data_IF_134320008205
#
_entry.id   IF_134320008205
#
_cell.length_a   1.000
_cell.length_b   1.000
_cell.length_c   1.000
_cell.angle_alpha   90.00
_cell.angle_beta   90.00
_cell.angle_gamma   90.00
#
_symmetry.space_group_name_H-M   'P 1'
#
loop_
_entity.id
_entity.type
_entity.pdbx_description
1 polymer ?
#
# COMPACT_ATOMS: atom_id res chain seq x y z
N UNK A 1 -27.79 6.25 -0.16
CA UNK A 1 -27.64 7.75 0.07
C UNK A 1 -26.67 8.24 0.52
N UNK A 2 -25.66 7.56 -0.52
CA UNK A 2 -23.78 7.81 -0.09
C UNK A 2 -23.15 8.35 -1.12
N UNK A 3 -24.02 8.34 -2.57
CA UNK A 3 -23.19 8.34 -3.78
C UNK A 3 -23.06 10.42 -4.78
N UNK A 4 -24.29 11.27 -4.26
CA UNK A 4 -24.65 11.90 -4.22
C UNK A 4 -24.18 12.70 -3.33
N UNK A 5 -23.70 12.49 -2.31
CA UNK A 5 -23.31 13.79 -1.22
C UNK A 5 -21.87 13.84 -1.59
N UNK A 6 -21.16 12.76 -2.22
CA UNK A 6 -19.33 12.74 -2.62
C UNK A 6 -19.20 13.64 -3.65
N UNK A 7 -20.24 13.45 -4.73
CA UNK A 7 -20.41 14.52 -6.04
C UNK A 7 -20.40 15.59 -6.25
N UNK A 8 -21.58 15.81 -5.31
CA UNK A 8 -21.56 17.12 -4.85
C UNK A 8 -20.32 18.31 -3.99
N UNK A 9 -20.13 17.54 -3.28
CA UNK A 9 -19.02 18.32 -2.23
C UNK A 9 -17.50 18.06 -3.90
N UNK A 10 -17.31 17.74 -4.91
CA UNK A 10 -16.21 17.72 -5.49
C UNK A 10 -16.56 18.76 -6.96
N UNK A 11 -17.96 18.72 -7.37
CA UNK A 11 -19.05 19.54 -8.09
C UNK A 11 -18.28 21.32 -7.45
N UNK A 12 -18.80 21.41 -6.30
CA UNK A 12 -18.71 22.37 -5.82
C UNK A 12 -17.07 23.19 -5.49
N UNK A 13 -16.37 22.70 -5.03
CA UNK A 13 -14.74 22.45 -5.15
C UNK A 13 -14.40 22.69 -6.71
N UNK A 14 -14.80 21.77 -7.38
CA UNK A 14 -14.36 22.58 -9.14
C UNK A 14 -14.71 23.84 -9.27
N UNK A 15 -16.26 23.96 -9.54
CA UNK A 15 -16.59 25.05 -9.52
C UNK A 15 -15.84 26.35 -8.76
N UNK A 16 -15.41 26.36 -7.25
CA UNK A 16 -15.13 27.16 -6.67
C UNK A 16 -13.81 27.57 -7.02
N UNK A 17 -13.05 26.51 -7.41
CA UNK A 17 -11.33 26.74 -7.69
C UNK A 17 -11.34 27.69 -9.08
N UNK A 18 -12.14 27.29 -10.03
CA UNK A 18 -12.67 27.83 -11.25
C UNK A 18 -12.98 29.13 -11.14
N UNK A 19 -13.39 29.48 -10.27
CA UNK A 19 -14.05 31.22 -9.92
C UNK A 19 -12.90 31.64 -9.38
N UNK A 20 -12.23 31.58 -8.14
CA UNK A 20 -11.24 31.56 -7.96
C UNK A 20 -9.83 32.01 -8.56
N UNK A 21 -9.89 30.84 -9.81
CA UNK A 21 -8.95 31.39 -11.31
C UNK A 21 -8.89 32.09 -11.68
N UNK A 22 -10.35 32.36 -12.46
CA UNK A 22 -10.60 33.55 -13.15
C UNK A 22 -10.56 35.15 -12.51
N UNK A 23 -10.71 35.11 -11.40
CA UNK A 23 -10.99 36.38 -10.44
C UNK A 23 -9.93 36.50 -10.26
N UNK A 24 -8.77 36.23 -10.08
CA UNK A 24 -7.38 36.58 -10.09
C UNK A 24 -6.32 36.80 -11.23
N UNK A 25 -6.31 37.60 -11.71
CA UNK A 25 -5.33 37.89 -12.65
C UNK A 25 -3.58 37.22 -12.77
N UNK A 26 -3.81 36.10 -13.39
CA UNK A 26 -2.94 35.09 -13.29
C UNK A 26 -1.30 35.42 -13.71
N UNK A 27 -1.00 36.00 -12.69
CA UNK A 27 0.95 36.69 -12.99
C UNK A 27 1.50 35.84 -14.21
N UNK A 28 2.15 37.18 -14.74
CA UNK A 28 3.06 36.49 -15.95
C UNK A 28 3.76 35.41 -15.77
N UNK A 29 3.20 33.77 -16.38
CA UNK A 29 4.04 32.94 -15.82
C UNK A 29 5.85 32.19 -16.45
N UNK A 30 6.13 33.29 -17.66
CA UNK A 30 7.12 33.53 -18.22
C UNK A 30 7.71 33.95 -17.41
N UNK A 31 8.20 34.90 -16.60
CA UNK A 31 9.24 35.41 -16.09
C UNK A 31 9.68 34.64 -14.98
N UNK A 32 8.22 33.33 -14.10
CA UNK A 32 9.04 32.97 -13.16
C UNK A 32 9.52 31.67 -13.57
N UNK A 33 9.14 31.11 -15.05
CA UNK A 33 9.92 30.04 -15.60
C UNK A 33 11.20 30.48 -15.96
N UNK A 34 11.73 31.73 -16.26
CA UNK A 34 12.68 32.27 -16.55
C UNK A 34 13.71 32.47 -15.54
N UNK A 35 13.33 32.69 -14.45
CA UNK A 35 13.89 33.08 -12.98
C UNK A 35 14.25 31.71 -12.52
N UNK A 36 13.44 30.80 -12.87
CA UNK A 36 13.44 28.81 -12.19
C UNK A 36 14.56 28.50 -12.66
N UNK A 37 14.69 28.60 -14.27
CA UNK A 37 15.90 28.34 -14.85
C UNK A 37 16.94 28.57 -14.74
N UNK A 38 17.46 30.28 -14.61
CA UNK A 38 18.37 30.75 -14.12
C UNK A 38 19.11 29.91 -12.57
N UNK A 39 18.17 30.04 -11.51
CA UNK A 39 18.20 28.81 -10.41
C UNK A 39 18.58 27.39 -10.45
N UNK A 40 18.25 26.75 -11.22
CA UNK A 40 18.22 25.45 -12.26
C UNK A 40 20.24 25.33 -12.62
N UNK A 41 20.42 26.65 -13.22
CA UNK A 41 21.83 26.51 -14.14
C UNK A 41 22.57 26.96 -12.88
N UNK A 42 22.52 27.40 -11.86
CA UNK A 42 23.53 27.65 -10.88
C UNK A 42 23.13 26.55 -9.96
N UNK A 43 22.15 25.67 -9.53
CA UNK A 43 22.51 25.01 -9.04
C UNK A 43 23.33 23.65 -9.50
N UNK A 44 22.63 23.31 -10.84
CA UNK A 44 23.53 22.73 -11.51
C UNK A 44 25.26 22.71 -11.36
N UNK A 45 25.80 24.28 -11.36
CA UNK A 45 26.98 24.66 -10.98
C UNK A 45 27.82 24.02 -9.75
N UNK A 46 26.33 24.06 -8.89
CA UNK A 46 26.71 24.34 -6.98
C UNK A 46 27.11 22.44 -7.53
N UNK A 47 26.08 21.44 -8.14
CA UNK A 47 26.53 20.51 -7.82
C UNK A 47 27.33 19.26 -8.61
N UNK A 48 28.25 19.97 -9.15
CA UNK A 48 29.61 19.26 -9.65
C UNK A 48 30.33 18.55 -8.87
N UNK A 49 30.15 17.44 -8.44
CA UNK A 49 30.68 16.39 -7.58
C UNK A 49 31.96 16.00 -7.10
N UNK A 50 32.19 16.58 -5.72
CA UNK A 50 33.63 16.58 -5.56
C UNK A 50 34.31 15.00 -5.25
N UNK A 51 35.32 14.63 -6.33
CA UNK A 51 35.92 13.21 -5.83
C UNK A 51 36.80 13.46 -4.31
N UNK A 52 35.92 12.61 -3.84
CA UNK A 52 36.64 11.62 -2.42
C UNK A 52 36.06 10.59 -2.25
N UNK A 53 36.65 9.37 -1.72
CA UNK A 53 36.18 8.43 -1.37
C UNK A 53 36.10 8.48 0.37
N UNK A 54 34.62 8.74 0.53
CA UNK A 54 34.19 8.29 2.26
C UNK A 54 33.22 7.30 2.34
N UNK A 55 33.16 6.23 2.86
CA UNK A 55 32.13 5.52 2.60
C UNK A 55 30.50 5.43 3.25
N UNK A 56 30.06 5.96 2.40
CA UNK A 56 28.43 6.54 2.36
C UNK A 56 27.79 5.02 2.96
N UNK A 57 27.61 4.18 3.98
CA UNK A 57 27.15 3.46 4.20
C UNK A 57 25.47 3.90 3.54
N UNK A 58 24.78 2.74 2.86
CA UNK A 58 23.58 2.64 1.85
C UNK A 58 22.31 2.81 3.44
N UNK A 59 22.20 4.13 3.76
CA UNK A 59 21.40 4.19 4.32
C UNK A 59 20.03 5.81 3.59
N UNK A 60 19.06 4.96 3.39
CA UNK A 60 18.19 5.53 2.10
C UNK A 60 17.55 6.79 2.82
N UNK A 61 17.67 6.74 4.39
CA UNK A 61 16.85 7.98 5.26
C UNK A 61 18.13 8.26 6.18
N UNK A 62 17.82 9.99 6.78
CA UNK A 62 18.03 10.17 8.34
C UNK A 62 17.62 9.13 9.20
N UNK A 63 18.01 9.07 10.44
CA UNK A 63 16.74 8.13 11.23
C UNK A 63 16.04 8.87 12.53
N UNK A 64 15.25 10.11 11.57
CA UNK A 64 14.47 11.18 12.44
C UNK A 64 13.13 10.49 13.00
N UNK A 65 12.57 10.55 13.90
CA UNK A 65 11.86 10.04 14.53
C UNK A 65 10.35 10.36 13.56
N UNK A 66 9.67 11.83 13.14
CA UNK A 66 9.29 12.15 11.89
C UNK A 66 9.00 11.17 11.09
N UNK A 67 9.76 10.30 10.22
CA UNK A 67 9.63 9.81 9.33
C UNK A 67 9.13 8.03 9.81
N UNK A 68 9.57 8.03 10.98
CA UNK A 68 9.84 6.15 11.29
C UNK A 68 8.74 5.88 12.02
N UNK A 69 8.05 6.77 12.52
CA UNK A 69 6.44 6.66 13.99
C UNK A 69 5.32 6.53 12.66
N UNK A 70 4.97 6.77 11.75
CA UNK A 70 4.19 6.81 11.06
C UNK A 70 4.59 6.00 10.10
N UNK A 71 5.72 5.81 9.83
CA UNK A 71 5.94 4.33 8.47
C UNK A 71 5.82 2.83 9.37
N UNK A 72 6.33 3.01 10.63
CA UNK A 72 5.99 2.03 11.35
C UNK A 72 4.24 1.58 11.51
N UNK A 73 3.34 2.78 11.76
CA UNK A 73 1.88 2.98 12.03
C UNK A 73 1.27 2.26 11.04
N UNK A 74 1.58 2.64 9.82
CA UNK A 74 1.10 2.30 8.53
C UNK A 74 1.69 0.80 7.73
N UNK A 75 2.74 0.66 8.31
CA UNK A 75 2.90 -0.99 7.99
C UNK A 75 2.34 -2.14 8.77
N UNK A 76 2.18 -1.97 10.34
CA UNK A 76 1.53 -2.54 10.90
C UNK A 76 -0.01 -2.67 10.65
N UNK A 77 -0.81 -1.30 10.60
CA UNK A 77 -1.93 -1.34 10.33
C UNK A 77 -2.59 -2.27 8.81
N UNK A 78 -1.51 -1.92 7.54
CA UNK A 78 -1.60 -2.63 6.05
C UNK A 78 -1.74 -3.54 6.81
N UNK A 79 -0.50 -4.62 7.64
CA UNK A 79 -0.20 -5.79 7.75
C UNK A 79 -1.42 -6.42 8.32
N UNK A 80 -1.88 -5.88 9.58
CA UNK A 80 -2.96 -6.12 10.46
C UNK A 80 -4.59 -6.27 9.38
N UNK A 81 -4.66 -5.30 8.60
CA UNK A 81 -5.99 -5.32 7.61
C UNK A 81 -6.05 -6.60 6.62
N UNK A 82 -4.55 -6.80 6.03
CA UNK A 82 -4.83 -7.56 4.68
C UNK A 82 -4.63 -9.20 5.50
N UNK A 83 -4.29 -9.46 6.73
CA UNK A 83 -3.80 -10.51 7.69
C UNK A 83 -5.19 -10.90 7.89
N UNK A 84 -6.04 -10.11 8.74
CA UNK A 84 -7.55 -10.38 8.92
C UNK A 84 -8.84 -10.45 7.58
N UNK A 85 -8.13 -9.87 6.51
CA UNK A 85 -8.99 -10.17 5.61
C UNK A 85 -8.51 -11.74 4.80
N UNK A 86 -7.31 -11.94 4.95
CA UNK A 86 -7.05 -13.40 4.77
C UNK A 86 -7.17 -14.90 5.28
N UNK A 87 -7.51 -14.44 6.69
CA UNK A 87 -8.20 -15.55 7.36
C UNK A 87 -9.17 -15.41 7.19
N UNK A 88 -10.29 -14.53 7.29
CA UNK A 88 -11.64 -14.64 7.10
C UNK A 88 -11.76 -15.15 5.50
N UNK A 89 -11.16 -14.52 4.29
CA UNK A 89 -11.70 -15.20 3.05
C UNK A 89 -11.17 -16.51 3.39
N UNK A 90 -9.90 -17.22 3.72
CA UNK A 90 -9.90 -18.80 4.00
C UNK A 90 -10.68 -19.45 4.48
N UNK A 91 -11.01 -18.71 5.64
CA UNK A 91 -12.18 -19.86 6.48
C UNK A 91 -13.55 -19.92 5.40
N UNK A 92 -14.18 -18.92 4.68
CA UNK A 92 -15.17 -18.52 4.54
C UNK A 92 -14.88 -19.58 2.66
N UNK A 93 -14.05 -19.44 2.33
CA UNK A 93 -13.31 -20.34 1.51
C UNK A 93 -13.05 -21.81 1.48
N UNK A 94 -13.02 -22.03 2.64
CA UNK A 94 -12.70 -23.52 3.29
C UNK A 94 -14.62 -24.09 3.66
N UNK A 95 -15.04 -23.32 3.77
CA UNK A 95 -16.64 -23.69 4.60
C UNK A 95 -17.25 -23.73 3.34
N UNK A 96 -16.99 -23.11 2.44
CA UNK A 96 -18.02 -23.34 0.87
C UNK A 96 -17.44 -24.21 0.40
N UNK A 97 -16.21 -24.79 0.09
CA UNK A 97 -15.61 -25.70 -0.92
C UNK A 97 -15.22 -26.50 0.36
N UNK A 98 -16.03 -26.87 0.89
CA UNK A 98 -15.85 -28.01 2.13
C UNK A 98 -15.58 -29.38 1.27
N UNK A 99 -16.91 -29.59 0.50
CA UNK A 99 -16.74 -31.20 0.01
C UNK A 99 -15.84 -31.01 -1.00
N UNK A 100 -14.78 -30.60 -2.06
CA UNK A 100 -14.18 -30.47 -2.33
C UNK A 100 -12.77 -30.40 -1.49
N UNK A 101 -12.56 -30.02 -0.45
CA UNK A 101 -11.18 -30.42 0.27
C UNK A 101 -11.63 -31.67 0.88
N UNK A 102 -12.83 -32.29 1.66
CA UNK A 102 -12.85 -33.83 1.70
C UNK A 102 -12.96 -34.52 0.61
N UNK A 103 -13.19 -34.46 -0.26
CA UNK A 103 -13.06 -34.98 -1.45
C UNK A 103 -11.59 -35.79 -1.55
N UNK A 104 -10.56 -34.34 -1.70
CA UNK A 104 -9.04 -34.86 -1.92
C UNK A 104 -8.78 -35.56 -0.68
N UNK A 105 -9.12 -34.80 0.29
CA UNK A 105 -8.47 -36.17 1.70
C UNK A 105 -9.18 -37.22 1.92
N UNK A 106 -10.04 -37.78 1.21
CA UNK A 106 -10.54 -39.29 1.01
C UNK A 106 -9.92 -39.70 -0.47
N UNK A 107 -9.30 -39.18 -1.22
CA UNK A 107 -8.52 -39.58 -2.65
C UNK A 107 -6.69 -39.50 -2.00
N UNK A 108 -6.96 -39.52 -0.80
CA UNK A 108 -5.76 -39.61 -0.31
C UNK A 108 -4.50 -38.07 -0.47
N UNK A 109 -5.21 -37.62 -0.22
CA UNK A 109 -4.16 -35.76 -0.77
C UNK A 109 -3.83 -35.58 0.74
N UNK A 110 -2.70 -35.31 0.69
CA UNK A 110 -2.36 -34.17 2.23
C UNK A 110 -3.10 -32.93 2.36
N UNK A 111 -3.78 -32.62 3.49
CA UNK A 111 -4.17 -30.95 3.79
C UNK A 111 -3.79 -30.22 3.03
N UNK A 112 -2.63 -30.16 3.20
CA UNK A 112 -1.75 -28.56 2.26
C UNK A 112 -2.24 -28.70 0.63
N UNK A 113 -2.07 -30.00 0.20
CA UNK A 113 -3.07 -30.06 -1.24
C UNK A 113 -3.99 -29.72 -1.34
N UNK A 114 -4.85 -30.09 -0.34
CA UNK A 114 -6.22 -29.98 -0.59
C UNK A 114 -7.01 -29.00 -0.45
N UNK A 115 -6.11 -28.00 0.39
CA UNK A 115 -6.57 -26.17 1.05
C UNK A 115 -5.48 -25.44 -0.08
N UNK A 116 -4.76 -25.62 -0.92
CA UNK A 116 -4.04 -24.67 -1.74
C UNK A 116 -3.95 -23.87 -3.00
N UNK A 117 -5.77 -24.50 -3.49
CA UNK A 117 -6.75 -23.33 -3.91
C UNK A 117 -7.29 -22.09 -3.14
N UNK A 118 -7.41 -22.42 -2.52
CA UNK A 118 -8.33 -21.58 -1.32
C UNK A 118 -7.24 -20.84 -0.69
N UNK A 119 -6.26 -21.08 -0.10
CA UNK A 119 -4.96 -20.10 0.17
C UNK A 119 -4.55 -19.23 -1.11
N UNK A 120 -4.38 -20.01 -1.94
CA UNK A 120 -4.07 -18.78 -3.18
C UNK A 120 -5.41 -17.73 -3.42
N UNK A 121 -6.09 -18.43 -3.55
CA UNK A 121 -7.23 -17.58 -3.72
C UNK A 121 -7.47 -16.28 -2.84
N UNK A 122 -7.61 -16.88 -1.41
CA UNK A 122 -7.27 -15.83 0.09
C UNK A 122 -6.22 -15.02 -0.01
N UNK A 123 -5.22 -15.09 -0.58
CA UNK A 123 -4.19 -13.99 -0.70
C UNK A 123 -4.16 -13.29 -1.89
N UNK A 124 -4.72 -13.62 -3.23
CA UNK A 124 -5.03 -12.71 -4.04
C UNK A 124 -6.23 -11.67 -3.77
N UNK A 125 -6.83 -12.01 -2.97
CA UNK A 125 -8.47 -11.07 -2.47
C UNK A 125 -7.17 -10.36 -1.25
N UNK A 126 -6.82 -10.58 -0.44
CA UNK A 126 -6.62 -9.83 0.77
C UNK A 126 -5.28 -8.94 -0.03
N UNK A 127 -4.15 -9.05 -0.97
CA UNK A 127 -3.26 -8.32 -1.56
C UNK A 127 -3.95 -7.11 -2.88
N UNK A 128 -4.98 -7.85 -3.04
CA UNK A 128 -5.96 -6.60 -4.49
C UNK A 128 -5.68 -5.26 -4.17
N UNK A 129 -6.38 -4.97 -2.54
CA UNK A 129 -6.43 -3.62 -2.70
C UNK A 129 -4.86 -2.80 -2.29
N UNK A 130 -3.85 -3.79 -1.58
CA UNK A 130 -2.57 -2.96 -1.91
C UNK A 130 -1.82 -2.34 -3.39
N UNK A 131 -2.48 -3.81 -4.13
CA UNK A 131 -1.54 -3.96 -5.35
C UNK A 131 -2.12 -2.40 -5.93
N UNK A 132 -3.57 -2.60 -5.93
CA UNK A 132 -4.70 -1.67 -6.95
C UNK A 132 -4.39 -0.02 -6.46
N UNK A 133 -3.81 0.21 -4.94
CA UNK A 133 -3.47 1.73 -4.67
C UNK A 133 -2.09 1.77 -5.03
N UNK A 134 -0.95 1.21 -4.79
CA UNK A 134 -0.09 0.78 -5.40
C UNK A 134 0.43 1.21 -7.10
N UNK A 135 -0.60 0.91 -7.73
CA UNK A 135 -0.67 1.48 -8.98
C UNK A 135 -1.58 2.68 -9.17
N UNK A 136 -2.59 3.24 -8.46
CA UNK A 136 -2.70 4.87 -8.77
C UNK A 136 -1.78 5.68 -8.00
N UNK A 137 -1.21 5.23 -6.78
CA UNK A 137 -0.60 6.26 -6.13
C UNK A 137 0.63 7.19 -7.58
N UNK A 138 0.68 8.40 -7.26
CA UNK A 138 1.87 8.99 -8.02
C UNK A 138 1.02 9.65 -9.68
N UNK A 139 -0.24 8.61 -9.64
CA UNK A 139 -0.63 8.94 -11.19
C UNK A 139 -1.97 10.06 -10.78
N UNK A 140 -3.27 9.60 -10.47
CA UNK A 140 -4.35 9.88 -9.75
C UNK A 140 -4.38 10.45 -8.54
N UNK A 141 -4.23 10.12 -7.56
CA UNK A 141 -4.26 10.16 -6.36
C UNK A 141 -2.33 10.69 -5.42
N UNK A 142 -1.93 11.92 -5.24
CA UNK A 142 -0.96 12.35 -4.05
C UNK A 142 -1.14 11.89 -2.94
N UNK A 143 -0.79 10.57 -1.95
CA UNK A 143 -0.87 10.14 -1.14
C UNK A 143 -0.80 10.74 0.46
N UNK A 144 -1.41 10.65 1.12
CA UNK A 144 -1.50 12.16 2.13
C UNK A 144 -0.60 12.55 2.81
N UNK A 145 0.48 11.38 2.49
CA UNK A 145 1.70 11.83 3.16
C UNK A 145 2.69 12.22 2.78
N UNK A 146 2.48 11.67 1.19
CA UNK A 146 3.38 12.83 0.50
C UNK A 146 3.18 14.17 0.01
N UNK A 147 1.81 14.49 -0.06
CA UNK A 147 0.82 15.75 0.12
C UNK A 147 1.29 16.69 1.61
N UNK A 148 1.37 15.92 2.86
CA UNK A 148 2.05 16.43 3.90
C UNK A 148 3.16 17.12 4.27
N UNK A 149 4.10 16.31 3.19
CA UNK A 149 5.33 16.71 3.23
C UNK A 149 5.55 17.71 2.14
N UNK A 150 4.97 17.71 1.19
CA UNK A 150 5.17 19.07 0.15
C UNK A 150 4.58 20.24 1.13
N UNK A 151 3.37 20.29 1.78
CA UNK A 151 2.20 21.37 2.18
C UNK A 151 3.74 21.88 2.98
N UNK A 152 4.59 20.17 4.21
CA UNK A 152 5.24 21.54 5.08
C UNK A 152 6.41 21.96 4.53
N UNK A 153 6.80 21.61 3.18
CA UNK A 153 7.93 22.54 2.55
C UNK A 153 8.96 21.66 2.24
N UNK A 154 8.89 20.67 1.96
CA UNK A 154 9.68 19.28 1.82
C UNK A 154 9.50 19.61 0.42
N UNK A 155 10.76 19.57 -0.36
CA UNK A 155 11.14 18.77 -1.72
C UNK A 155 10.14 18.11 -2.50
N UNK A 156 9.20 18.48 -3.27
CA UNK A 156 8.59 17.21 -4.33
C UNK A 156 9.36 15.96 -4.36
N UNK A 157 10.38 16.43 -4.63
CA UNK A 157 11.82 14.71 -5.42
C UNK A 157 11.89 14.13 -4.46
N UNK A 158 12.10 14.73 -2.91
CA UNK A 158 12.27 14.30 -2.09
C UNK A 158 10.83 13.08 -0.95
N UNK A 159 10.05 13.83 -1.31
CA UNK A 159 8.62 13.42 -1.02
C UNK A 159 8.11 12.29 -1.82
N UNK A 160 8.70 12.30 -3.01
CA UNK A 160 8.27 10.96 -4.46
C UNK A 160 9.18 10.14 -4.08
N UNK A 161 10.20 9.98 -3.38
CA UNK A 161 11.14 9.21 -3.56
C UNK A 161 10.97 8.41 -1.64
N UNK A 162 10.45 8.81 -0.96
CA UNK A 162 9.97 8.73 0.33
C UNK A 162 8.67 7.89 0.19
N UNK A 163 8.15 8.32 -0.91
CA UNK A 163 6.74 7.73 -0.96
C UNK A 163 7.27 6.68 -1.75
N UNK A 164 7.63 5.95 -2.71
CA UNK A 164 8.31 4.87 -3.37
C UNK A 164 8.47 3.91 -2.63
N UNK A 165 9.17 4.42 -1.67
CA UNK A 165 10.11 3.05 -0.71
C UNK A 165 9.20 3.09 0.66
N UNK A 166 8.18 3.48 0.52
CA UNK A 166 6.83 3.57 1.36
C UNK A 166 5.88 2.27 0.87
N UNK A 167 5.34 2.73 -0.18
CA UNK A 167 4.86 1.60 -0.88
C UNK A 167 5.53 0.46 -1.43
N UNK A 168 6.51 0.39 -1.21
CA UNK A 168 7.42 -1.37 -1.84
C UNK A 168 7.68 -1.77 -0.08
N UNK A 169 7.72 -1.18 0.91
CA UNK A 169 7.73 -1.52 2.45
C UNK A 169 6.30 -2.27 2.72
N UNK A 170 5.28 -1.66 2.34
CA UNK A 170 4.11 -2.17 2.80
C UNK A 170 3.51 -3.16 1.79
N UNK A 171 3.50 -3.02 0.56
CA UNK A 171 3.41 -4.13 0.02
C UNK A 171 4.27 -5.44 0.24
N UNK A 172 5.54 -5.34 0.65
CA UNK A 172 6.12 -6.63 1.12
C UNK A 172 5.64 -7.12 2.47
N UNK A 173 5.83 -6.32 3.31
CA UNK A 173 4.99 -6.36 5.09
C UNK A 173 3.65 -6.95 4.57
N UNK A 174 3.03 -6.64 3.57
CA UNK A 174 1.73 -6.76 4.03
C UNK A 174 1.81 -8.61 2.99
N UNK A 175 2.42 -8.98 2.21
CA UNK A 175 2.82 -10.07 1.14
C UNK A 175 3.11 -11.17 2.75
N UNK A 176 4.24 -10.68 3.39
CA UNK A 176 4.67 -11.61 4.36
C UNK A 176 4.05 -11.94 5.17
N UNK A 177 3.02 -11.37 5.54
CA UNK A 177 1.79 -11.23 6.73
C UNK A 177 0.70 -11.88 6.01
N UNK A 178 0.32 -12.18 5.40
CA UNK A 178 -0.44 -12.98 4.78
C UNK A 178 -0.55 -14.35 4.51
N UNK A 179 1.24 -14.93 4.24
CA UNK A 179 1.71 -15.99 4.00
C UNK A 179 2.06 -16.36 5.33
N UNK A 180 2.91 -15.79 5.85
CA UNK A 180 2.74 -16.40 7.69
C UNK A 180 1.71 -16.35 8.42
N UNK A 181 0.10 -15.79 8.17
CA UNK A 181 -1.03 -16.10 8.27
C UNK A 181 -1.29 -17.14 7.89
N UNK A 182 -1.05 -17.45 6.50
CA UNK A 182 -1.81 -18.84 6.39
C UNK A 182 -1.14 -19.79 6.69
N UNK A 183 0.12 -19.70 7.05
CA UNK A 183 0.72 -21.09 6.88
C UNK A 183 0.60 -21.19 8.79
N UNK A 184 0.28 -20.07 9.87
CA UNK A 184 -0.23 -20.10 11.08
C UNK A 184 -1.30 -20.71 11.18
N UNK A 185 -2.41 -19.99 10.50
CA UNK A 185 -4.00 -21.18 10.53
C UNK A 185 -4.62 -22.25 9.79
N UNK A 186 -2.94 -22.31 8.74
CA UNK A 186 -3.78 -23.87 8.28
C UNK A 186 -3.78 -25.03 9.23
N UNK A 187 -3.14 -25.45 10.25
CA UNK A 187 -3.34 -26.14 10.96
C UNK A 187 -4.54 -26.49 12.00
N UNK A 188 -5.08 -25.08 12.00
CA UNK A 188 -6.36 -25.30 13.05
C UNK A 188 -7.92 -25.65 12.71
N UNK A 189 -7.86 -25.90 10.93
CA UNK A 189 -8.66 -26.43 10.37
C UNK A 189 -8.48 -27.72 10.36
N UNK A 190 -7.05 -28.45 10.70
CA UNK A 190 -7.47 -30.07 11.05
C UNK A 190 -7.34 -31.03 11.82
N UNK A 191 -7.91 -31.62 12.16
CA UNK A 191 -7.29 -32.97 13.18
C UNK A 191 -6.47 -33.25 12.90
N UNK A 192 -5.79 -34.08 14.22
CA UNK A 192 -4.56 -35.13 13.84
C UNK A 192 -4.75 -36.27 12.76
N UNK A 193 -6.07 -36.52 12.41
CA UNK A 193 -6.35 -37.71 11.75
C UNK A 193 -6.61 -36.91 10.11
N UNK A 194 -6.06 -35.79 9.77
CA UNK A 194 -6.33 -35.13 8.66
C UNK A 194 -8.12 -34.85 8.53
N UNK A 195 -8.51 -35.12 9.12
CA UNK A 195 -9.85 -34.33 8.75
C UNK A 195 -10.44 -32.63 9.10
N UNK A 196 -11.10 -32.31 8.68
CA UNK A 196 -12.04 -30.89 8.87
C UNK A 196 -12.29 -31.15 10.16
N UNK A 197 -11.62 -29.87 10.59
CA UNK A 197 -12.47 -30.30 12.23
C UNK A 197 -13.56 -29.28 12.57
N UNK A 198 -15.04 -29.83 12.07
CA UNK A 198 -16.33 -29.10 12.45
C UNK A 198 -16.58 -28.27 13.46
N UNK A 199 -15.50 -27.94 14.69
CA UNK A 199 -15.80 -26.89 15.72
C UNK A 199 -15.00 -25.97 14.70
N UNK A 200 -14.32 -25.87 14.22
CA UNK A 200 -14.15 -24.39 13.69
C UNK A 200 -15.20 -23.77 13.10
N UNK A 201 -16.15 -24.31 12.37
CA UNK A 201 -16.61 -24.16 11.34
C UNK A 201 -18.54 -23.83 11.94
N UNK A 202 -18.64 -23.89 13.33
CA UNK A 202 -20.13 -24.00 14.24
C UNK A 202 -20.03 -23.04 14.23
N UNK A 203 -20.73 -21.81 13.67
CA UNK A 203 -21.44 -20.95 14.11
C UNK A 203 -22.86 -20.92 14.48
#
# INVERSE_FOLDING_TARGET
MGFIQSTFSLLVGAAGGIYIAQNYDVPNIKNYMQGLMGKAKELDHAYKKPEDGSKSKAYVFPFTPRYIIPVAGMMVGNAMTVTGVTMKKLHEDVKTQRSLVETALALGATPRQATVQQVRRSLVIALSPVIDNAKTVGLIALPGAMTGLIMGGASPLEAIQLQIVVMNMLMGASTVSSILSTYLCWPAFFTKAFQIDNSVFAD
#
